data_IF_248382213204
#
_entry.id   IF_248382213204
#
_cell.length_a   1.000
_cell.length_b   1.000
_cell.length_c   1.000
_cell.angle_alpha   90.00
_cell.angle_beta   90.00
_cell.angle_gamma   90.00
#
_symmetry.space_group_name_H-M   'P 1'
#
loop_
_entity.id
_entity.type
_entity.pdbx_description
1 polymer ?
#
# COMPACT_ATOMS: atom_id res chain seq x y z
N UNK A 1 -17.75 19.17 -9.49
CA UNK A 1 -16.47 18.42 -8.48
C UNK A 1 -16.16 17.18 -9.67
N UNK A 2 -14.68 17.08 -9.32
CA UNK A 2 -14.24 15.99 -10.25
C UNK A 2 -14.36 14.48 -9.17
N UNK A 3 -15.07 13.56 -9.79
CA UNK A 3 -14.69 12.33 -8.44
C UNK A 3 -13.52 11.96 -8.59
N UNK A 4 -12.69 12.10 -9.37
CA UNK A 4 -11.57 11.47 -9.30
C UNK A 4 -10.10 12.19 -8.02
N UNK A 5 -10.79 13.27 -7.99
CA UNK A 5 -10.18 14.19 -6.92
C UNK A 5 -10.65 14.08 -5.44
N UNK A 6 -12.03 13.55 -5.26
CA UNK A 6 -12.37 13.52 -3.99
C UNK A 6 -12.08 12.13 -3.60
N UNK A 7 -11.82 10.88 -4.66
CA UNK A 7 -11.09 9.28 -4.37
C UNK A 7 -10.01 10.05 -4.00
N UNK A 8 -9.08 10.63 -4.79
CA UNK A 8 -7.61 10.72 -4.47
C UNK A 8 -7.10 11.27 -3.03
N UNK A 9 -7.52 12.57 -2.61
CA UNK A 9 -8.03 12.90 -1.10
C UNK A 9 -8.21 11.87 0.04
N UNK A 10 -9.51 11.19 -0.26
CA UNK A 10 -9.51 10.25 0.72
C UNK A 10 -8.51 9.13 0.89
N UNK A 11 -8.04 9.02 -0.42
CA UNK A 11 -6.96 7.90 -0.48
C UNK A 11 -5.23 8.31 0.52
N UNK A 12 -5.39 9.90 0.32
CA UNK A 12 -4.46 10.25 0.79
C UNK A 12 -4.31 10.31 2.22
N UNK A 13 -5.76 10.59 2.57
CA UNK A 13 -6.12 10.62 4.23
C UNK A 13 -6.15 9.60 4.97
N UNK A 14 -6.67 8.11 4.74
CA UNK A 14 -6.26 7.09 4.94
C UNK A 14 -5.02 6.56 5.14
N UNK A 15 -4.04 6.95 3.90
CA UNK A 15 -2.75 6.58 3.80
C UNK A 15 -2.27 7.39 5.26
N UNK A 16 -2.15 8.58 5.71
CA UNK A 16 -1.52 9.09 6.72
C UNK A 16 -2.32 9.01 8.19
N UNK A 17 -3.18 8.83 7.96
CA UNK A 17 -4.19 7.76 9.31
C UNK A 17 -3.45 6.60 9.50
N UNK A 18 -2.99 5.73 8.72
CA UNK A 18 -2.45 4.42 8.46
C UNK A 18 -1.08 4.49 9.30
N UNK A 19 -0.02 5.46 8.94
CA UNK A 19 1.52 5.91 9.14
C UNK A 19 1.27 6.45 10.61
N UNK A 20 0.61 7.34 11.21
CA UNK A 20 0.34 7.26 12.13
C UNK A 20 -0.39 6.86 12.83
N UNK A 21 -1.08 5.83 12.71
CA UNK A 21 -1.48 4.55 13.83
C UNK A 21 -0.18 3.64 14.15
N UNK A 22 0.65 3.71 13.26
CA UNK A 22 2.13 2.86 13.40
C UNK A 22 3.11 3.73 13.81
N UNK A 23 2.80 4.84 14.57
CA UNK A 23 3.45 6.08 14.89
C UNK A 23 4.64 6.60 13.79
N UNK A 24 4.29 6.82 13.02
CA UNK A 24 4.98 7.73 11.80
C UNK A 24 4.39 8.58 11.30
N UNK A 25 5.41 9.65 11.21
CA UNK A 25 5.21 10.97 10.96
C UNK A 25 5.37 11.51 10.01
N UNK A 26 5.11 11.04 8.95
CA UNK A 26 5.19 11.22 7.43
C UNK A 26 5.02 12.42 6.16
N UNK A 27 5.42 13.44 6.22
CA UNK A 27 4.93 14.94 6.06
C UNK A 27 5.68 14.97 4.20
N UNK A 28 6.94 14.32 3.83
CA UNK A 28 7.71 14.14 2.51
C UNK A 28 7.07 12.95 1.89
N UNK A 29 6.85 12.91 0.56
CA UNK A 29 6.42 12.35 -0.02
C UNK A 29 7.78 11.16 -0.25
N UNK A 30 8.95 11.51 -0.10
CA UNK A 30 10.12 10.27 0.10
C UNK A 30 10.01 9.66 1.85
N UNK A 31 10.01 10.46 2.37
CA UNK A 31 9.65 9.79 4.27
C UNK A 31 8.36 8.55 3.70
N UNK A 32 7.40 8.97 3.21
CA UNK A 32 6.11 8.00 3.18
C UNK A 32 6.59 6.75 2.52
N UNK A 33 7.29 7.06 1.34
CA UNK A 33 7.71 5.67 0.04
C UNK A 33 8.99 5.19 1.15
N UNK A 34 9.83 5.81 2.08
CA UNK A 34 10.48 4.87 3.20
C UNK A 34 10.00 4.35 4.15
N UNK A 35 8.99 4.62 4.63
CA UNK A 35 8.31 4.13 5.36
C UNK A 35 7.33 2.93 4.84
N UNK A 36 6.83 2.99 4.03
CA UNK A 36 6.22 1.84 3.28
C UNK A 36 6.82 0.57 3.24
N UNK A 37 7.86 1.08 2.49
CA UNK A 37 9.31 -0.35 2.34
C UNK A 37 9.55 -0.65 3.69
N UNK A 38 9.56 -0.16 4.77
CA UNK A 38 10.37 -0.98 6.05
C UNK A 38 8.82 -1.34 6.50
N UNK A 39 7.98 -0.95 6.52
CA UNK A 39 6.41 -1.98 7.14
C UNK A 39 6.24 -3.16 6.00
N UNK A 40 6.38 -2.57 4.59
CA UNK A 40 6.60 -4.08 3.69
C UNK A 40 7.51 -4.89 3.97
N UNK A 41 8.97 -4.80 4.65
CA UNK A 41 9.84 -5.69 5.01
C UNK A 41 9.38 -6.13 5.86
N UNK A 42 8.81 -5.51 7.19
CA UNK A 42 8.16 -6.09 8.45
C UNK A 42 6.73 -6.57 8.09
N UNK A 43 6.27 -7.07 7.04
CA UNK A 43 5.35 -7.69 6.87
C UNK A 43 4.23 -7.39 7.24
N UNK A 44 4.07 -6.12 7.94
CA UNK A 44 2.28 -5.28 8.40
C UNK A 44 1.64 -4.91 6.95
N UNK A 45 2.24 -4.94 5.87
CA UNK A 45 1.32 -4.44 4.52
C UNK A 45 0.88 -5.76 3.94
N UNK A 46 1.08 -7.12 4.56
CA UNK A 46 0.88 -8.31 3.78
C UNK A 46 -0.69 -8.36 3.90
N UNK A 47 -1.45 -8.65 4.85
CA UNK A 47 -3.20 -8.50 4.65
C UNK A 47 -3.44 -7.04 3.71
N UNK A 48 -3.26 -6.09 3.67
CA UNK A 48 -3.50 -4.51 2.45
C UNK A 48 -3.05 -5.13 1.56
N UNK A 49 -1.82 -6.01 1.18
CA UNK A 49 -1.68 -6.28 -0.15
C UNK A 49 -2.34 -7.34 -0.59
N UNK A 50 -2.80 -8.45 0.22
CA UNK A 50 -3.54 -9.55 0.30
C UNK A 50 -4.90 -9.12 -0.44
N UNK A 51 -5.41 -8.55 1.02
CA UNK A 51 -6.81 -7.36 0.18
C UNK A 51 -7.10 -7.26 -0.71
N UNK A 52 -5.77 -6.43 -1.43
CA UNK A 52 -6.10 -5.26 -2.72
C UNK A 52 -5.94 -6.31 -3.81
N UNK A 53 -5.17 -7.67 -3.79
CA UNK A 53 -5.06 -8.56 -4.55
C UNK A 53 -6.26 -9.64 -4.96
N UNK A 54 -7.33 -9.67 -3.89
CA UNK A 54 -8.02 -10.49 -4.00
C UNK A 54 -9.50 -9.11 -4.74
N UNK A 55 -9.48 -8.33 -3.79
CA UNK A 55 -10.64 -7.21 -4.74
C UNK A 55 -10.06 -7.44 -6.31
N UNK A 56 -8.70 -6.85 -6.68
CA UNK A 56 -8.21 -6.75 -7.86
C UNK A 56 -8.82 -8.32 -8.78
N UNK A 57 -8.32 -9.47 -8.48
CA UNK A 57 -9.09 -10.51 -8.70
C UNK A 57 -10.43 -10.89 -8.81
N UNK A 58 -11.44 -10.54 -8.24
CA UNK A 58 -12.71 -10.23 -7.94
C UNK A 58 -13.39 -9.19 -8.90
N UNK A 59 -12.47 -8.64 -9.99
CA UNK A 59 -13.09 -7.31 -10.71
C UNK A 59 -13.86 -6.17 -9.96
N UNK A 60 -13.16 -6.27 -8.67
CA UNK A 60 -14.08 -4.89 -7.78
C UNK A 60 -12.94 -3.83 -7.32
N UNK A 61 -11.70 -3.93 -7.95
CA UNK A 61 -10.96 -2.65 -7.99
C UNK A 61 -10.48 -2.57 -9.84
N UNK A 62 -10.50 -1.90 -10.92
CA UNK A 62 -9.77 -1.33 -11.61
C UNK A 62 -8.47 -1.21 -11.38
N UNK A 63 -6.99 -2.06 -11.52
CA UNK A 63 -5.88 -1.79 -10.82
C UNK A 63 -5.77 -0.83 -11.92
N UNK A 64 -5.01 1.14 -11.39
CA UNK A 64 -4.72 1.44 -12.24
C UNK A 64 -3.64 1.51 -12.70
N UNK A 65 -2.93 0.80 -12.44
CA UNK A 65 -1.58 0.74 -12.93
C UNK A 65 -0.91 0.31 -14.16
N UNK A 66 -0.58 0.41 -15.14
CA UNK A 66 0.01 -0.11 -16.50
C UNK A 66 1.49 -1.31 -15.84
N UNK A 67 0.98 -2.45 -16.24
CA UNK A 67 2.02 -3.63 -15.76
C UNK A 67 3.31 -3.09 -15.96
N UNK A 68 3.96 -1.81 -16.56
CA UNK A 68 5.33 -1.86 -17.17
C UNK A 68 5.65 -0.67 -15.81
N UNK A 69 4.48 -0.42 -14.49
CA UNK A 69 4.68 0.38 -13.59
C UNK A 69 5.58 -0.80 -12.33
N UNK A 70 4.96 -1.72 -12.31
CA UNK A 70 4.66 -2.58 -11.25
C UNK A 70 6.48 -3.22 -11.51
N UNK A 71 7.13 -1.90 -10.01
CA UNK A 71 8.20 -3.14 -9.41
C UNK A 71 7.74 -4.38 -8.89
N UNK A 72 8.00 -5.56 -9.37
CA UNK A 72 7.02 -6.73 -8.47
C UNK A 72 8.30 -6.92 -7.18
N UNK A 73 7.35 -6.03 -5.73
CA UNK A 73 7.97 -6.23 -4.31
C UNK A 73 7.29 -7.85 -4.17
N UNK A 74 8.41 -8.52 -3.84
CA UNK A 74 8.45 -10.09 -3.70
C UNK A 74 8.13 -10.71 -1.91
N UNK A 75 7.27 -10.73 -1.69
CA UNK A 75 7.00 -11.29 -0.51
C UNK A 75 7.94 -11.94 0.31
N UNK A 76 8.57 -11.54 1.48
CA UNK A 76 9.61 -12.58 2.01
C UNK A 76 8.74 -13.54 2.62
N UNK A 77 8.67 -14.74 2.24
CA UNK A 77 8.49 -16.15 2.68
C UNK A 77 8.55 -16.03 4.39
N UNK A 78 8.15 -16.10 5.41
CA UNK A 78 9.12 -16.42 6.66
C UNK A 78 9.68 -18.00 6.38
N UNK A 79 11.00 -17.99 7.11
CA UNK A 79 12.06 -19.01 7.42
C UNK A 79 10.99 -19.96 8.09
N UNK A 80 10.70 -20.77 7.44
CA UNK A 80 10.21 -22.19 7.99
C UNK A 80 11.51 -23.15 8.36
N UNK A 81 12.47 -22.28 9.25
CA UNK A 81 13.38 -23.43 10.07
C UNK A 81 12.74 -23.62 11.49
N UNK A 82 12.32 -25.25 11.19
CA UNK A 82 12.99 -25.91 11.98
C UNK A 82 12.20 -27.16 12.08
#
# INVERSE_FOLDING_TARGET
QNPGLKTGLVAESNLIDFLNGQGIKAEAIGTVVKALKGLHAQGKLNEHIMTNRHLQANGLIIGPSPKATVHELHEKQPDHNR
#
